data_IF_516357392250
#
_entry.id   IF_516357392250
#
_cell.length_a   1.000
_cell.length_b   1.000
_cell.length_c   1.000
_cell.angle_alpha   90.00
_cell.angle_beta   90.00
_cell.angle_gamma   90.00
#
_symmetry.space_group_name_H-M   'P 1'
#
loop_
_entity.id
_entity.type
_entity.pdbx_description
1 polymer ?
#
# COMPACT_ATOMS: atom_id res chain seq x y z
N UNK A 1 -20.89 -13.16 4.78
CA UNK A 1 -20.33 -12.35 5.49
C UNK A 1 -19.87 -11.22 4.56
N UNK A 2 -19.54 -10.09 3.89
CA UNK A 2 -18.63 -9.43 3.47
C UNK A 2 -18.60 -8.17 4.36
N UNK A 3 -17.14 -8.28 4.64
CA UNK A 3 -16.72 -6.93 5.97
C UNK A 3 -17.12 -5.40 5.67
N UNK A 4 -17.63 -4.93 5.74
CA UNK A 4 -18.54 -3.66 6.07
C UNK A 4 -17.21 -2.80 5.35
N UNK A 5 -16.67 -2.44 4.14
CA UNK A 5 -15.61 -1.96 3.01
C UNK A 5 -15.61 -0.39 3.70
N UNK A 6 -15.34 0.26 4.57
CA UNK A 6 -15.46 1.80 4.71
C UNK A 6 -14.80 2.11 3.41
N UNK A 7 -15.70 3.48 2.55
CA UNK A 7 -15.27 3.31 1.50
C UNK A 7 -13.72 4.67 1.67
N UNK A 8 -13.34 4.81 2.81
CA UNK A 8 -12.42 6.26 3.60
C UNK A 8 -11.12 5.58 2.83
N UNK A 9 -10.64 4.39 3.08
CA UNK A 9 -9.56 4.10 2.68
C UNK A 9 -8.94 3.17 1.24
N UNK A 10 -8.77 4.36 0.32
CA UNK A 10 -8.45 3.87 -1.53
C UNK A 10 -6.88 3.41 -1.46
N UNK A 11 -6.24 3.43 -0.72
CA UNK A 11 -4.79 3.50 -0.53
C UNK A 11 -4.05 2.51 0.51
N UNK A 12 -3.45 1.78 -0.03
CA UNK A 12 -2.61 0.70 1.27
C UNK A 12 -1.63 1.85 2.13
N UNK A 13 -1.44 1.89 3.27
CA UNK A 13 -1.11 3.20 4.38
C UNK A 13 0.20 2.50 4.42
N UNK A 14 1.08 0.95 4.15
CA UNK A 14 2.13 0.85 4.03
C UNK A 14 2.86 0.25 2.96
N UNK A 15 2.35 -0.12 1.58
CA UNK A 15 3.01 0.37 0.00
C UNK A 15 3.07 1.35 -0.45
N UNK A 16 1.27 2.15 -0.29
CA UNK A 16 0.94 3.16 -1.10
C UNK A 16 0.42 2.99 -2.13
N UNK A 17 0.22 1.59 -2.64
CA UNK A 17 -0.89 1.10 -4.06
C UNK A 17 -2.58 1.63 -3.57
N UNK A 18 -3.18 1.38 -4.82
CA UNK A 18 -4.44 1.38 -4.58
C UNK A 18 -4.93 0.35 -4.07
N UNK A 19 -5.63 0.25 -3.34
CA UNK A 19 -6.94 -1.39 -2.38
C UNK A 19 -7.48 -1.58 -3.78
N UNK A 20 -7.73 -1.41 -4.69
CA UNK A 20 -8.99 -1.70 -5.80
C UNK A 20 -7.98 -2.05 -6.99
N UNK A 21 -7.54 -3.03 -6.48
CA UNK A 21 -6.82 -4.22 -8.02
C UNK A 21 -7.89 -3.90 -9.13
N UNK A 22 -8.21 -3.64 -9.94
CA UNK A 22 -8.06 -4.28 -11.19
C UNK A 22 -7.28 -5.46 -11.62
N UNK A 23 -8.29 -6.62 -11.35
CA UNK A 23 -7.52 -7.79 -11.83
C UNK A 23 -6.94 -7.98 -13.00
N UNK A 24 -6.72 -7.02 -13.89
CA UNK A 24 -5.88 -7.20 -15.23
C UNK A 24 -5.18 -8.40 -15.17
N UNK A 25 -6.22 -9.67 -15.76
CA UNK A 25 -5.04 -10.81 -16.15
C UNK A 25 -4.62 -10.24 -17.40
N UNK A 26 -3.31 -10.64 -17.14
CA UNK A 26 -2.07 -10.64 -17.69
C UNK A 26 -1.93 -12.31 -17.75
N UNK A 27 -2.81 -13.01 -18.74
CA UNK A 27 -2.85 -14.01 -18.87
C UNK A 27 -1.43 -14.75 -20.04
N UNK A 28 -1.11 -15.41 -19.02
CA UNK A 28 0.40 -15.74 -19.14
C UNK A 28 0.48 -16.70 -20.33
N UNK A 29 0.32 -16.09 -21.66
CA UNK A 29 0.74 -16.87 -22.49
C UNK A 29 2.04 -16.65 -23.31
N UNK A 30 2.90 -17.65 -23.22
CA UNK A 30 3.87 -17.40 -24.42
C UNK A 30 5.22 -17.32 -24.42
N UNK A 31 6.50 -17.21 -24.06
CA UNK A 31 7.55 -17.26 -24.70
C UNK A 31 8.32 -15.95 -24.10
N UNK A 32 9.40 -15.99 -23.67
CA UNK A 32 10.42 -15.09 -23.51
C UNK A 32 10.90 -13.81 -24.17
N UNK A 33 11.11 -13.06 -23.46
CA UNK A 33 11.97 -11.75 -23.68
C UNK A 33 12.56 -10.92 -22.49
N UNK A 34 13.88 -11.01 -21.80
CA UNK A 34 14.04 -10.32 -21.04
C UNK A 34 13.98 -8.74 -21.04
N UNK A 35 13.57 -7.92 -20.19
CA UNK A 35 12.84 -6.39 -20.46
C UNK A 35 13.92 -5.88 -20.53
N UNK A 36 14.29 -4.50 -21.31
CA UNK A 36 15.35 -3.28 -21.50
C UNK A 36 15.64 -3.29 -19.95
N UNK A 37 16.91 -2.96 -19.59
CA UNK A 37 17.70 -2.45 -17.89
C UNK A 37 16.70 -1.48 -17.64
N UNK A 38 15.99 -0.79 -17.99
CA UNK A 38 15.43 0.58 -17.63
C UNK A 38 14.11 -0.04 -16.90
N UNK A 39 13.60 -0.93 -16.98
CA UNK A 39 12.62 -1.31 -16.09
C UNK A 39 12.50 -1.36 -14.70
N UNK A 40 11.95 -0.35 -14.04
CA UNK A 40 11.79 -0.26 -12.82
C UNK A 40 11.25 -1.48 -11.81
N UNK A 41 12.54 -1.89 -11.04
CA UNK A 41 12.18 -2.72 -10.14
C UNK A 41 11.18 -2.62 -9.71
N UNK A 42 9.58 -2.80 -9.24
CA UNK A 42 8.77 -3.34 -8.86
C UNK A 42 9.39 -4.35 -7.27
N UNK A 43 9.39 -3.18 -6.43
CA UNK A 43 9.60 -4.24 -5.03
C UNK A 43 8.52 -4.57 -4.52
N UNK A 44 8.49 -5.96 -4.77
CA UNK A 44 7.49 -7.08 -4.19
C UNK A 44 6.46 -7.64 -4.24
N UNK A 45 6.47 -8.06 -5.27
CA UNK A 45 4.93 -8.98 -5.54
C UNK A 45 4.71 -9.84 -4.49
N UNK A 46 3.40 -9.79 -3.66
CA UNK A 46 3.05 -10.41 -3.05
C UNK A 46 1.82 -11.05 -3.85
N UNK A 47 1.48 -12.10 -4.02
CA UNK A 47 0.54 -12.64 -4.64
C UNK A 47 -1.24 -12.47 -4.20
N UNK A 48 -2.12 -11.73 -5.02
CA UNK A 48 -3.36 -12.73 -5.39
C UNK A 48 -3.54 -13.75 -4.12
N UNK A 49 -4.94 -13.50 -3.50
CA UNK A 49 -5.95 -12.55 -3.41
C UNK A 49 -6.26 -12.25 -1.92
N UNK A 50 -5.17 -11.56 -1.41
CA UNK A 50 -5.37 -10.81 -0.51
C UNK A 50 -4.34 -9.73 -0.35
N UNK A 51 -3.67 -8.90 -1.75
CA UNK A 51 -2.76 -8.38 -1.81
C UNK A 51 -2.34 -7.34 -0.84
N UNK A 52 -3.02 -7.04 0.28
CA UNK A 52 -2.46 -6.17 1.61
C UNK A 52 -3.12 -6.79 3.10
N UNK A 53 -3.10 -7.97 2.85
CA UNK A 53 -3.51 -8.64 4.38
C UNK A 53 -2.26 -8.20 5.12
N UNK A 54 -0.77 -8.56 4.21
CA UNK A 54 0.17 -8.93 5.00
C UNK A 54 0.86 -7.29 5.04
N UNK A 55 0.05 -6.21 4.52
CA UNK A 55 0.38 -4.91 5.12
C UNK A 55 -0.18 -4.18 5.85
N UNK A 56 -1.63 -4.71 5.88
CA UNK A 56 -2.43 -4.66 7.35
C UNK A 56 -2.16 -5.00 8.59
N UNK A 57 -1.59 -6.35 8.56
CA UNK A 57 -1.16 -6.90 9.36
C UNK A 57 0.62 -5.94 10.18
N UNK A 58 1.00 -5.80 9.13
CA UNK A 58 2.31 -4.52 10.05
C UNK A 58 1.80 -3.23 10.05
N UNK A 59 0.95 -2.87 9.39
CA UNK A 59 0.36 -1.25 9.89
C UNK A 59 -0.36 -1.60 11.78
N UNK A 60 -0.43 -2.67 12.16
CA UNK A 60 -0.77 -2.46 13.57
C UNK A 60 0.39 -2.21 14.23
N UNK A 61 1.61 -2.74 13.96
CA UNK A 61 2.54 -2.84 14.28
C UNK A 61 3.64 -1.54 13.85
N UNK A 62 3.93 -1.38 13.25
CA UNK A 62 4.43 0.16 12.17
C UNK A 62 3.83 1.21 11.88
N UNK A 63 4.11 2.28 12.51
CA UNK A 63 3.41 2.89 11.73
C UNK A 63 3.28 3.08 10.22
N UNK A 64 1.98 3.94 9.75
CA UNK A 64 1.30 4.13 8.67
C UNK A 64 2.76 5.46 7.63
N UNK A 65 2.89 4.98 6.62
CA UNK A 65 4.09 5.13 5.84
C UNK A 65 3.79 5.89 4.49
N UNK A 66 2.08 5.49 4.19
CA UNK A 66 1.79 6.11 3.14
C UNK A 66 0.16 6.61 3.44
N UNK A 67 -0.05 7.98 3.15
CA UNK A 67 -1.77 8.05 3.50
C UNK A 67 -2.66 7.26 2.36
N UNK A 68 -3.41 6.98 3.44
CA UNK A 68 -4.86 6.32 2.48
C UNK A 68 -5.39 6.55 1.47
N UNK A 69 -5.70 7.92 1.97
CA UNK A 69 -6.57 8.87 1.36
C UNK A 69 -5.97 9.06 -0.36
N UNK A 70 -4.40 9.21 -0.51
CA UNK A 70 -3.97 9.50 -1.56
C UNK A 70 -2.95 8.99 -1.97
N UNK A 71 -2.80 7.95 -1.24
CA UNK A 71 -1.21 6.93 -1.77
C UNK A 71 0.32 7.94 -1.77
N UNK A 72 -0.17 9.40 -1.16
CA UNK A 72 1.44 9.82 -0.41
C UNK A 72 2.29 9.47 0.33
N UNK A 73 3.85 9.86 0.54
CA UNK A 73 4.40 9.62 1.63
C UNK A 73 4.39 10.31 2.58
N UNK A 74 3.96 9.80 3.87
CA UNK A 74 3.76 10.81 5.04
C UNK A 74 4.89 11.17 5.70
N UNK A 75 5.05 12.51 6.40
CA UNK A 75 6.16 12.59 7.33
C UNK A 75 5.87 12.09 8.79
N UNK A 76 6.39 11.12 8.71
CA UNK A 76 6.48 10.38 10.10
C UNK A 76 7.11 10.33 11.19
N UNK A 77 6.71 10.57 12.18
CA UNK A 77 7.81 11.00 13.28
C UNK A 77 7.20 10.74 14.78
N UNK A 78 8.38 9.34 15.10
CA UNK A 78 8.36 8.22 16.02
C UNK A 78 8.52 8.77 17.38
N UNK A 79 8.37 8.86 18.36
CA UNK A 79 8.20 8.68 19.94
C UNK A 79 8.08 7.47 20.66
N UNK A 80 8.95 7.91 22.08
CA UNK A 80 9.14 6.34 22.85
C UNK A 80 7.92 5.83 23.31
N UNK A 81 6.46 6.76 22.99
CA UNK A 81 4.75 6.44 23.35
C UNK A 81 3.98 6.22 22.48
N UNK A 82 4.25 6.77 21.45
CA UNK A 82 3.43 7.40 20.12
C UNK A 82 4.01 7.29 19.07
N UNK A 83 3.59 7.38 17.69
CA UNK A 83 3.59 7.89 16.76
C UNK A 83 2.50 8.85 15.62
N UNK A 84 3.11 10.00 15.26
CA UNK A 84 2.66 10.75 14.55
C UNK A 84 2.87 10.86 12.88
N UNK A 85 2.30 10.84 11.82
CA UNK A 85 2.27 10.90 10.36
C UNK A 85 1.69 12.00 9.74
N UNK A 86 2.07 12.61 8.85
CA UNK A 86 1.49 14.19 8.67
C UNK A 86 1.65 13.81 6.95
N UNK A 87 0.42 14.41 6.58
CA UNK A 87 0.02 13.96 4.94
C UNK A 87 0.12 15.71 4.67
N UNK A 88 0.46 15.97 3.62
CA UNK A 88 0.78 17.83 3.05
C UNK A 88 -0.43 17.83 2.56
N UNK A 89 -1.72 16.53 2.16
CA UNK A 89 -3.21 17.33 1.48
C UNK A 89 -3.94 16.78 2.79
N UNK A 90 -3.76 15.97 3.82
CA UNK A 90 -5.35 15.78 4.15
C UNK A 90 -4.84 15.58 6.04
N UNK A 91 -3.71 16.25 6.25
CA UNK A 91 -3.51 16.36 7.68
C UNK A 91 -2.45 15.36 8.57
N UNK A 92 -3.27 14.99 10.08
CA UNK A 92 -2.37 14.54 10.49
C UNK A 92 -2.97 13.36 11.38
N UNK A 93 -2.16 12.02 11.49
CA UNK A 93 -2.80 11.03 11.76
C UNK A 93 -1.81 10.45 13.06
N UNK A 94 -2.57 9.55 14.15
CA UNK A 94 -1.38 9.77 15.56
C UNK A 94 -2.11 8.47 15.69
N UNK A 95 -1.04 7.45 16.41
CA UNK A 95 -1.70 6.28 17.58
C UNK A 95 -1.83 6.55 18.90
#
# INVERSE_FOLDING_TARGET
>A
MIPNRSIADAFCGLCGDPQEGDPQEKETSDGGTPPPSNVRQAGGTSGDADAHVACRARLQLEPPRYCPQCGRRLKVQVTPHSWQASCSRHGVTRS
#
